data_IF_976034523872
#
_entry.id   IF_976034523872
#
_cell.length_a   1.000
_cell.length_b   1.000
_cell.length_c   1.000
_cell.angle_alpha   90.00
_cell.angle_beta   90.00
_cell.angle_gamma   90.00
#
_symmetry.space_group_name_H-M   'P 1'
#
loop_
_entity.id
_entity.type
_entity.pdbx_description
1 polymer ?
#
# COMPACT_ATOMS: atom_id res chain seq x y z
N UNK A 1 -27.95 -60.75 -66.55
CA UNK A 1 -26.86 -60.49 -65.76
C UNK A 1 -27.14 -59.44 -65.49
N UNK A 2 -27.62 -58.93 -64.13
CA UNK A 2 -27.83 -57.42 -63.53
C UNK A 2 -26.48 -57.12 -62.73
N UNK A 3 -25.62 -56.42 -62.89
CA UNK A 3 -24.18 -55.65 -61.82
C UNK A 3 -24.79 -54.74 -60.74
N UNK A 4 -24.83 -55.03 -59.56
CA UNK A 4 -25.24 -54.78 -58.30
C UNK A 4 -23.95 -53.93 -58.06
N UNK A 5 -23.60 -52.05 -57.86
CA UNK A 5 -22.87 -51.53 -57.56
C UNK A 5 -22.93 -50.94 -55.95
N UNK A 6 -22.15 -50.95 -55.34
CA UNK A 6 -21.99 -50.90 -54.00
C UNK A 6 -21.56 -49.53 -53.32
N UNK A 7 -22.17 -48.30 -53.52
CA UNK A 7 -21.70 -47.24 -52.77
C UNK A 7 -21.35 -47.55 -51.57
N UNK A 8 -19.99 -47.30 -51.36
CA UNK A 8 -19.52 -47.20 -49.56
C UNK A 8 -19.59 -45.62 -49.61
N UNK A 9 -20.51 -44.84 -48.88
CA UNK A 9 -19.68 -43.44 -47.92
C UNK A 9 -19.43 -43.72 -47.22
N UNK A 10 -17.84 -42.56 -47.15
CA UNK A 10 -17.25 -42.80 -45.73
C UNK A 10 -17.78 -41.40 -45.39
N UNK A 11 -18.20 -41.60 -44.18
CA UNK A 11 -18.26 -40.57 -43.09
C UNK A 11 -17.49 -40.07 -42.53
N UNK A 12 -16.51 -39.15 -42.71
CA UNK A 12 -15.51 -38.02 -42.41
C UNK A 12 -16.02 -37.14 -41.10
N UNK A 13 -15.73 -38.25 -40.05
CA UNK A 13 -15.93 -37.88 -38.49
C UNK A 13 -14.75 -36.58 -38.36
N UNK A 14 -15.38 -34.89 -38.65
CA UNK A 14 -14.33 -33.61 -38.18
C UNK A 14 -14.41 -33.97 -36.76
N UNK A 15 -13.44 -34.38 -35.79
CA UNK A 15 -13.24 -33.86 -34.78
C UNK A 15 -12.80 -32.48 -34.48
N UNK A 16 -13.58 -31.96 -34.02
CA UNK A 16 -13.37 -30.31 -33.59
C UNK A 16 -12.53 -30.63 -32.26
N UNK A 17 -11.19 -30.46 -32.68
CA UNK A 17 -10.56 -29.71 -31.46
C UNK A 17 -10.39 -28.57 -30.57
N UNK A 18 -11.87 -29.02 -29.63
CA UNK A 18 -11.85 -27.32 -28.51
C UNK A 18 -10.61 -27.26 -27.75
N UNK A 19 -9.67 -26.23 -28.85
CA UNK A 19 -8.42 -25.75 -28.28
C UNK A 19 -8.67 -24.82 -26.81
N UNK A 20 -8.40 -25.43 -25.98
CA UNK A 20 -8.40 -24.94 -24.56
C UNK A 20 -7.86 -23.49 -24.64
N UNK A 21 -9.08 -22.46 -24.75
CA UNK A 21 -8.20 -21.21 -24.48
C UNK A 21 -7.19 -21.34 -23.31
N UNK A 22 -6.42 -20.91 -23.16
CA UNK A 22 -5.48 -20.67 -21.56
C UNK A 22 -6.03 -19.55 -20.78
N UNK A 23 -6.30 -19.89 -19.50
CA UNK A 23 -7.81 -18.57 -19.05
C UNK A 23 -6.56 -17.60 -19.62
N UNK A 24 -6.89 -16.15 -19.53
CA UNK A 24 -6.18 -15.10 -19.52
C UNK A 24 -5.65 -15.06 -18.08
N UNK A 25 -4.26 -14.19 -17.97
CA UNK A 25 -4.08 -14.30 -16.76
C UNK A 25 -3.40 -12.81 -16.19
N UNK A 26 -3.71 -12.16 -14.98
CA UNK A 26 -3.05 -11.77 -14.83
C UNK A 26 -2.05 -10.99 -13.47
N UNK A 27 -0.91 -10.44 -13.64
CA UNK A 27 0.31 -11.07 -12.38
C UNK A 27 0.19 -9.45 -11.52
N UNK A 28 -0.34 -9.25 -10.48
CA UNK A 28 -0.07 -8.36 -9.84
C UNK A 28 0.98 -8.30 -8.85
N UNK A 29 1.22 -7.49 -8.32
CA UNK A 29 2.45 -6.96 -7.13
C UNK A 29 1.96 -5.76 -6.40
N UNK A 30 1.42 -6.38 -5.40
CA UNK A 30 0.71 -5.97 -3.97
C UNK A 30 1.14 -6.03 -2.64
N UNK A 31 0.72 -5.15 -1.92
CA UNK A 31 1.10 -5.13 -0.14
C UNK A 31 0.39 -6.45 0.29
N UNK A 32 0.56 -7.04 1.40
CA UNK A 32 0.62 -7.73 2.48
C UNK A 32 -0.97 -7.36 3.24
N UNK A 33 -2.13 -8.51 3.04
CA UNK A 33 -3.46 -8.25 3.77
C UNK A 33 -4.22 -6.75 3.21
N UNK A 34 -3.81 -7.19 1.69
CA UNK A 34 -4.43 -5.60 1.69
C UNK A 34 -5.57 -5.67 0.38
N UNK A 35 -5.97 -6.82 0.07
CA UNK A 35 -6.96 -7.48 -0.51
C UNK A 35 -7.59 -8.44 -0.62
N UNK A 36 -9.04 -8.10 -0.31
CA UNK A 36 -9.28 -9.77 0.42
C UNK A 36 -9.87 -11.05 -0.89
N UNK A 37 -8.64 -12.31 -1.02
CA UNK A 37 -8.74 -13.35 -1.54
C UNK A 37 -10.22 -13.39 -2.22
N UNK A 38 -11.52 -13.35 -1.67
CA UNK A 38 -12.71 -13.34 -2.75
C UNK A 38 -12.98 -12.30 -3.48
N UNK A 39 -12.02 -11.29 -3.67
CA UNK A 39 -12.69 -10.26 -4.33
C UNK A 39 -12.04 -10.62 -5.60
N UNK A 40 -10.56 -11.33 -5.62
CA UNK A 40 -9.54 -11.85 -6.90
C UNK A 40 -10.62 -13.08 -7.30
N UNK A 41 -11.20 -13.75 -6.71
CA UNK A 41 -12.13 -14.70 -7.19
C UNK A 41 -13.03 -14.51 -7.72
N UNK A 42 -13.69 -13.47 -7.35
CA UNK A 42 -14.98 -12.80 -8.00
C UNK A 42 -14.49 -12.41 -9.13
N UNK A 43 -13.23 -11.78 -9.42
CA UNK A 43 -13.03 -11.08 -10.73
C UNK A 43 -12.76 -12.11 -12.09
N UNK A 44 -12.17 -13.22 -11.53
CA UNK A 44 -11.96 -14.50 -12.10
C UNK A 44 -12.96 -15.02 -12.29
N UNK A 45 -14.14 -14.91 -11.88
CA UNK A 45 -15.72 -15.97 -12.01
C UNK A 45 -16.16 -14.94 -13.25
N UNK A 46 -16.44 -13.76 -13.13
CA UNK A 46 -16.50 -12.81 -13.96
C UNK A 46 -16.16 -12.37 -15.42
N UNK A 47 -14.67 -12.54 -15.40
CA UNK A 47 -13.91 -11.90 -16.51
C UNK A 47 -13.51 -13.51 -16.87
N UNK A 48 -13.01 -14.61 -16.72
CA UNK A 48 -12.29 -16.17 -16.95
C UNK A 48 -10.64 -15.31 -16.54
N UNK A 49 -10.59 -14.38 -15.90
CA UNK A 49 -8.57 -13.95 -16.15
C UNK A 49 -8.08 -13.99 -15.02
N UNK A 50 -7.08 -15.29 -14.58
CA UNK A 50 -6.70 -15.66 -13.89
C UNK A 50 -5.91 -14.69 -12.66
N UNK A 51 -5.96 -14.43 -11.93
CA UNK A 51 -5.19 -13.51 -10.66
C UNK A 51 -4.27 -13.92 -10.18
N UNK A 52 -2.95 -13.61 -10.27
CA UNK A 52 -1.73 -13.95 -10.12
C UNK A 52 -1.07 -12.77 -9.06
N UNK A 53 -0.79 -13.19 -7.39
CA UNK A 53 -0.35 -12.12 -6.70
C UNK A 53 0.53 -12.69 -5.93
N UNK A 54 1.88 -11.55 -6.10
CA UNK A 54 3.31 -11.65 -5.25
C UNK A 54 3.27 -10.31 -4.44
N UNK A 55 3.66 -10.34 -3.17
CA UNK A 55 3.69 -9.48 -2.33
C UNK A 55 4.77 -8.73 -1.95
N UNK A 56 4.72 -7.45 -1.32
CA UNK A 56 6.06 -6.83 -0.66
C UNK A 56 5.63 -5.96 0.41
N UNK A 57 6.58 -5.72 1.54
CA UNK A 57 6.83 -4.62 2.79
C UNK A 57 6.93 -3.39 2.60
N UNK A 58 7.75 -2.95 1.42
CA UNK A 58 7.74 -1.41 1.50
C UNK A 58 7.84 -0.83 0.00
N UNK A 59 7.48 -0.04 -0.14
CA UNK A 59 8.13 0.99 -1.73
C UNK A 59 9.72 0.57 -2.10
N UNK A 60 10.34 0.65 -1.46
CA UNK A 60 11.79 0.53 -2.03
C UNK A 60 11.87 -1.19 -2.00
N UNK A 61 11.55 -2.02 -1.28
CA UNK A 61 11.24 -3.35 -1.98
C UNK A 61 10.39 -3.57 -3.29
N UNK A 62 9.68 -2.66 -3.64
CA UNK A 62 8.87 -3.15 -4.69
C UNK A 62 9.93 -2.09 -6.05
N UNK A 63 10.20 -1.21 -5.98
CA UNK A 63 11.30 -0.77 -7.03
C UNK A 63 12.26 -1.71 -6.92
N UNK A 64 12.80 -2.08 -5.89
CA UNK A 64 14.27 -2.97 -5.96
C UNK A 64 14.04 -4.21 -6.91
N UNK A 65 12.76 -5.15 -6.59
CA UNK A 65 12.55 -6.21 -7.20
C UNK A 65 11.83 -6.11 -8.68
N UNK A 66 11.65 -5.18 -8.89
CA UNK A 66 10.66 -4.61 -10.01
C UNK A 66 12.11 -4.04 -11.11
N UNK A 67 13.81 -3.19 -10.69
CA UNK A 67 14.70 -3.59 -11.20
C UNK A 67 15.33 -4.84 -11.43
N UNK A 68 15.35 -4.96 -10.71
CA UNK A 68 16.17 -6.94 -10.50
C UNK A 68 15.02 -7.50 -11.24
N UNK A 69 13.80 -7.72 -11.76
CA UNK A 69 13.40 -8.84 -12.48
C UNK A 69 13.06 -8.39 -13.94
N UNK A 70 13.29 -6.95 -13.85
CA UNK A 70 12.89 -6.50 -14.99
C UNK A 70 11.24 -6.13 -15.56
N UNK A 71 11.30 -4.86 -16.35
CA UNK A 71 9.92 -4.54 -16.79
C UNK A 71 9.06 -6.10 -17.72
N UNK A 72 7.90 -6.32 -17.41
CA UNK A 72 6.71 -7.26 -18.16
C UNK A 72 6.85 -8.68 -17.36
N UNK A 73 7.38 -8.24 -15.97
CA UNK A 73 7.23 -9.50 -14.84
C UNK A 73 6.20 -9.24 -14.32
N UNK A 74 4.87 -8.12 -14.44
CA UNK A 74 3.87 -7.86 -13.67
C UNK A 74 2.75 -6.91 -14.58
N UNK A 75 1.93 -6.73 -14.41
CA UNK A 75 1.23 -6.31 -15.01
C UNK A 75 0.72 -4.84 -14.50
N UNK A 76 0.54 -5.41 -12.55
CA UNK A 76 -0.16 -3.65 -12.48
C UNK A 76 0.66 -4.21 -10.81
N UNK A 77 1.03 -3.00 -10.29
CA UNK A 77 2.11 -2.84 -8.73
C UNK A 77 1.10 -1.27 -7.89
N UNK A 78 0.77 -1.29 -6.91
CA UNK A 78 0.09 -0.81 -5.87
C UNK A 78 1.03 0.27 -5.39
N UNK A 79 1.99 0.98 -5.53
CA UNK A 79 2.67 2.04 -4.80
C UNK A 79 2.17 2.87 -4.51
N UNK A 80 2.74 3.87 -3.35
CA UNK A 80 2.56 4.64 -2.60
C UNK A 80 2.75 6.24 -3.52
N UNK A 81 2.31 7.59 -3.45
CA UNK A 81 2.03 8.43 -3.37
C UNK A 81 3.64 8.72 -4.48
N UNK A 82 4.75 8.95 -3.44
CA UNK A 82 6.06 9.55 -3.39
C UNK A 82 6.76 7.79 -4.67
N UNK A 83 6.03 7.04 -4.33
CA UNK A 83 7.01 5.89 -5.33
C UNK A 83 6.43 6.10 -6.68
N UNK A 84 5.32 6.44 -6.74
CA UNK A 84 4.43 6.89 -8.53
C UNK A 84 5.44 7.52 -8.72
N UNK A 85 6.06 8.73 -8.54
CA UNK A 85 6.77 9.59 -9.11
C UNK A 85 8.11 9.27 -9.12
N UNK A 86 8.69 8.32 -8.60
CA UNK A 86 9.84 7.92 -8.77
C UNK A 86 10.31 6.53 -10.10
N UNK A 87 8.74 5.74 -10.24
CA UNK A 87 8.54 5.19 -10.83
C UNK A 87 8.55 6.15 -12.47
N UNK A 88 7.33 7.01 -12.02
CA UNK A 88 7.25 7.28 -13.32
C UNK A 88 8.27 8.11 -14.09
N UNK A 89 9.33 8.91 -13.33
CA UNK A 89 10.54 9.67 -13.45
C UNK A 89 11.56 8.40 -14.02
N UNK A 90 11.37 7.47 -13.51
CA UNK A 90 12.58 6.16 -14.61
C UNK A 90 11.72 5.54 -15.44
N UNK A 91 10.78 5.82 -15.85
CA UNK A 91 9.83 5.02 -17.20
C UNK A 91 9.21 4.09 -16.71
N UNK A 92 9.11 3.37 -15.81
CA UNK A 92 8.77 2.05 -15.04
C UNK A 92 6.97 2.06 -15.40
N UNK A 93 5.92 3.18 -16.08
CA UNK A 93 4.72 3.19 -15.87
C UNK A 93 4.39 3.30 -17.25
N UNK A 94 3.35 2.84 -17.84
CA UNK A 94 2.32 2.94 -19.19
C UNK A 94 1.04 3.71 -18.78
N UNK A 95 0.73 4.40 -19.67
CA UNK A 95 -0.38 5.11 -19.39
C UNK A 95 -1.24 4.92 -20.57
N UNK A 96 -2.44 4.92 -19.93
CA UNK A 96 -3.89 4.53 -20.67
C UNK A 96 -4.90 5.82 -20.60
N UNK A 97 -6.19 6.05 -21.27
CA UNK A 97 -6.94 7.13 -21.68
C UNK A 97 -8.21 6.68 -20.74
N UNK A 98 -9.21 7.55 -20.13
CA UNK A 98 -9.89 7.73 -19.15
C UNK A 98 -11.14 6.58 -20.01
N UNK A 99 -11.28 6.81 -20.93
CA UNK A 99 -12.12 6.45 -21.71
C UNK A 99 -12.22 5.02 -21.93
N UNK A 100 -10.27 3.98 -21.58
CA UNK A 100 -10.50 2.66 -21.62
C UNK A 100 -11.34 1.99 -20.34
N UNK A 101 -11.23 3.19 -18.78
CA UNK A 101 -12.20 2.50 -17.96
C UNK A 101 -13.55 3.00 -17.85
N UNK A 102 -14.51 2.07 -18.09
CA UNK A 102 -15.88 2.72 -17.73
C UNK A 102 -16.58 3.33 -16.55
N UNK A 103 -15.21 3.12 -15.44
CA UNK A 103 -15.31 3.09 -14.30
C UNK A 103 -15.06 4.44 -13.25
N UNK A 104 -14.36 5.00 -14.47
CA UNK A 104 -12.93 6.09 -14.54
C UNK A 104 -13.85 7.86 -13.62
N UNK A 105 -14.98 7.82 -13.94
CA UNK A 105 -15.86 9.07 -13.73
C UNK A 105 -16.67 9.04 -11.75
N UNK A 106 -16.12 7.14 -11.54
CA UNK A 106 -16.57 6.95 -10.03
C UNK A 106 -15.45 7.43 -8.97
N UNK A 107 -13.83 7.84 -9.70
CA UNK A 107 -13.16 8.65 -8.70
C UNK A 107 -13.15 9.85 -8.37
N UNK A 108 -13.24 10.13 -7.00
CA UNK A 108 -13.51 11.07 -6.51
C UNK A 108 -12.69 12.28 -6.73
N UNK A 109 -13.40 13.73 -6.84
CA UNK A 109 -12.44 14.66 -7.52
C UNK A 109 -11.28 15.19 -6.94
N UNK A 110 -11.27 15.02 -5.65
CA UNK A 110 -9.91 15.13 -5.00
C UNK A 110 -8.40 14.54 -5.30
N UNK A 111 -9.07 13.04 -6.15
CA UNK A 111 -8.08 12.33 -6.42
C UNK A 111 -7.54 12.64 -7.79
N UNK A 112 -8.91 13.25 -9.01
CA UNK A 112 -8.21 13.12 -9.88
C UNK A 112 -7.31 13.76 -10.44
N UNK A 113 -6.74 15.13 -9.71
CA UNK A 113 -5.56 15.74 -10.17
C UNK A 113 -4.70 16.06 -9.00
N UNK A 114 -3.91 14.98 -8.53
CA UNK A 114 -2.59 14.46 -7.68
C UNK A 114 -1.45 14.56 -8.75
N UNK A 115 -0.53 15.86 -7.58
CA UNK A 115 0.60 15.71 -8.02
C UNK A 115 1.50 14.59 -8.60
N UNK A 116 1.77 13.50 -8.25
CA UNK A 116 1.84 12.31 -8.65
C UNK A 116 1.53 11.46 -10.30
N UNK A 117 -0.09 11.88 -10.38
CA UNK A 117 -0.15 11.57 -11.56
C UNK A 117 -1.74 11.89 -11.90
N UNK A 118 -1.23 13.61 -12.86
CA UNK A 118 -2.14 14.50 -13.12
C UNK A 118 -3.22 13.62 -13.96
N UNK A 119 -4.74 13.46 -14.04
CA UNK A 119 -5.62 13.48 -14.92
C UNK A 119 -5.92 12.04 -14.77
N UNK A 120 -4.73 11.27 -14.00
CA UNK A 120 -5.20 9.71 -13.54
C UNK A 120 -4.37 8.89 -14.96
N UNK A 121 -3.23 8.83 -15.43
CA UNK A 121 -3.01 8.87 -16.79
C UNK A 121 -2.33 7.24 -16.95
N UNK A 122 -1.66 7.12 -15.73
CA UNK A 122 -1.09 5.92 -15.12
C UNK A 122 -1.68 5.12 -14.09
N UNK A 123 -2.40 5.37 -13.66
CA UNK A 123 -3.01 5.01 -11.97
C UNK A 123 -4.45 5.87 -11.28
N UNK A 124 -5.06 4.53 -11.50
CA UNK A 124 -6.24 4.76 -10.40
C UNK A 124 -6.24 4.93 -8.65
N UNK A 125 -6.59 5.91 -8.40
CA UNK A 125 -6.59 5.86 -6.85
C UNK A 125 -7.03 4.29 -6.27
N UNK A 126 -6.37 3.60 -5.27
CA UNK A 126 -6.63 2.67 -4.54
C UNK A 126 -7.34 3.15 -3.24
N UNK A 127 -6.52 2.72 -2.16
CA UNK A 127 -6.61 3.16 -1.18
C UNK A 127 -5.57 4.96 -0.12
N UNK A 128 -6.14 5.18 0.73
CA UNK A 128 -5.70 5.99 1.53
C UNK A 128 -5.28 6.41 2.68
N UNK A 129 -4.82 6.71 3.88
CA UNK A 129 -4.38 6.54 4.99
C UNK A 129 -3.28 7.44 6.01
N UNK A 130 -2.90 6.91 6.94
CA UNK A 130 -2.04 8.01 7.78
C UNK A 130 -0.96 6.59 8.31
N UNK A 131 0.31 7.14 8.50
CA UNK A 131 1.27 6.51 9.66
C UNK A 131 1.47 6.93 10.77
N UNK A 132 1.40 6.53 11.90
CA UNK A 132 1.74 7.36 13.06
C UNK A 132 2.02 5.64 14.34
N UNK A 133 2.01 5.76 15.20
CA UNK A 133 1.58 4.98 16.34
C UNK A 133 0.72 4.44 16.76
N UNK A 134 0.90 3.08 17.62
CA UNK A 134 -0.39 3.07 18.49
C UNK A 134 0.48 2.76 20.19
N UNK A 135 -0.23 2.57 21.53
CA UNK A 135 0.43 2.73 22.13
C UNK A 135 -0.60 1.30 23.60
N UNK A 136 -0.30 0.42 23.71
CA UNK A 136 -1.04 -0.32 25.31
C UNK A 136 -1.31 0.70 25.91
N UNK A 137 -2.38 1.31 26.38
CA UNK A 137 -2.98 1.61 27.78
C UNK A 137 -2.87 1.00 29.23
N UNK A 138 -3.25 0.20 28.82
CA UNK A 138 -2.40 -0.80 29.84
C UNK A 138 -0.90 -1.22 30.46
N UNK A 139 0.55 -1.19 29.18
CA UNK A 139 1.10 -0.71 29.46
C UNK A 139 1.35 0.64 30.09
N UNK A 140 1.23 1.53 28.92
CA UNK A 140 1.75 3.02 29.25
C UNK A 140 0.49 3.86 29.30
N UNK A 141 0.37 5.10 30.64
CA UNK A 141 -1.48 5.32 30.94
C UNK A 141 -0.29 7.28 30.88
N UNK A 142 0.65 7.41 30.28
CA UNK A 142 1.04 9.32 30.13
C UNK A 142 0.29 9.40 28.62
N UNK A 143 0.93 10.26 28.63
CA UNK A 143 0.29 11.32 27.48
C UNK A 143 1.38 10.61 26.30
N UNK A 144 0.33 10.22 25.24
CA UNK A 144 0.37 9.17 23.69
C UNK A 144 0.65 10.56 22.91
N UNK A 145 0.21 11.51 22.86
CA UNK A 145 0.24 12.42 21.56
C UNK A 145 1.30 13.56 21.31
N UNK A 146 2.95 12.41 21.44
CA UNK A 146 3.72 13.11 21.43
C UNK A 146 5.08 11.90 20.90
N UNK A 147 5.67 11.75 19.49
CA UNK A 147 6.29 11.21 19.05
C UNK A 147 7.97 10.56 19.86
N UNK A 148 7.74 11.04 21.14
CA UNK A 148 8.92 10.80 21.87
C UNK A 148 8.44 9.57 22.67
N UNK A 149 7.63 8.97 22.32
CA UNK A 149 6.94 7.58 22.79
C UNK A 149 7.75 6.69 21.74
N UNK A 150 8.09 7.22 20.56
CA UNK A 150 9.30 6.06 19.56
C UNK A 150 10.46 6.77 19.92
N UNK A 151 10.83 7.89 19.80
CA UNK A 151 12.14 8.13 19.66
C UNK A 151 12.86 8.33 21.00
N UNK A 152 11.97 8.66 22.04
CA UNK A 152 12.61 8.88 23.45
C UNK A 152 11.44 8.43 24.28
N UNK A 153 11.88 7.31 24.31
CA UNK A 153 10.70 6.70 25.44
C UNK A 153 10.43 6.95 26.80
N UNK A 154 9.56 6.84 27.56
CA UNK A 154 9.70 6.69 29.13
C UNK A 154 10.13 5.12 29.52
N UNK A 155 10.98 4.96 30.00
CA UNK A 155 11.53 4.06 30.67
C UNK A 155 10.24 2.47 30.67
N UNK A 156 9.27 2.59 30.74
CA UNK A 156 7.49 1.43 30.91
C UNK A 156 7.89 0.71 29.18
N UNK A 157 8.60 2.04 28.11
CA UNK A 157 8.10 1.41 27.13
C UNK A 157 9.43 0.89 26.27
N UNK A 158 10.72 1.30 26.89
CA UNK A 158 12.10 0.63 26.48
C UNK A 158 12.13 -0.76 26.04
N UNK A 159 12.73 -1.25 25.00
CA UNK A 159 12.38 -2.28 24.62
C UNK A 159 11.67 -3.00 24.08
N UNK A 160 10.55 -2.29 24.07
CA UNK A 160 8.80 -2.92 23.56
C UNK A 160 8.61 -1.80 22.78
N UNK A 161 9.30 -1.55 21.82
CA UNK A 161 8.81 -0.94 20.77
C UNK A 161 8.83 -1.19 19.02
N UNK A 162 7.80 -1.18 18.51
CA UNK A 162 8.16 -1.99 17.14
C UNK A 162 8.22 -0.74 16.15
N UNK A 163 9.11 -0.85 14.94
CA UNK A 163 9.30 0.98 14.16
C UNK A 163 8.89 0.34 12.81
N UNK A 164 8.35 0.83 12.24
CA UNK A 164 8.38 0.22 10.62
C UNK A 164 9.66 -0.43 9.65
N UNK A 165 9.66 -1.00 9.27
CA UNK A 165 10.88 -1.29 8.09
C UNK A 165 10.44 -0.53 6.69
N UNK A 166 10.12 0.68 6.44
CA UNK A 166 10.25 1.29 5.61
C UNK A 166 10.49 2.60 5.78
N UNK A 167 11.86 2.74 4.54
CA UNK A 167 13.45 3.47 4.99
C UNK A 167 12.14 5.25 4.80
N UNK A 168 11.63 5.05 3.61
CA UNK A 168 10.75 6.15 3.25
C UNK A 168 10.04 7.61 5.10
N UNK A 169 9.36 6.52 5.30
CA UNK A 169 8.10 6.83 5.97
C UNK A 169 8.95 6.89 7.20
N UNK A 170 10.04 6.00 7.80
CA UNK A 170 10.17 6.08 9.07
C UNK A 170 11.22 7.30 9.57
N UNK A 171 12.06 7.54 7.90
CA UNK A 171 12.99 8.62 8.42
C UNK A 171 11.99 9.81 8.52
N UNK A 172 11.07 10.30 7.44
CA UNK A 172 10.50 11.35 7.45
C UNK A 172 9.73 11.43 8.74
N UNK A 173 9.19 10.14 9.79
CA UNK A 173 8.27 10.36 10.97
C UNK A 173 9.14 11.08 11.88
N UNK A 174 10.79 10.41 12.06
CA UNK A 174 11.39 11.25 12.46
C UNK A 174 11.78 12.74 12.45
N UNK A 175 12.19 12.93 11.17
CA UNK A 175 12.38 14.05 11.00
C UNK A 175 11.19 15.34 11.29
N UNK A 176 9.74 14.81 11.13
CA UNK A 176 8.67 15.31 12.04
C UNK A 176 8.62 16.07 13.36
N UNK A 177 9.55 14.81 14.17
CA UNK A 177 9.57 14.64 15.55
C UNK A 177 10.93 15.61 15.69
N UNK A 178 11.52 15.45 15.26
CA UNK A 178 12.77 16.69 15.19
C UNK A 178 12.67 18.25 14.74
N UNK A 179 11.98 18.45 14.20
CA UNK A 179 11.34 19.54 13.33
C UNK A 179 12.51 19.72 11.98
N UNK A 180 12.70 19.00 11.34
CA UNK A 180 13.65 18.63 10.15
C UNK A 180 12.76 18.83 9.25
N UNK A 181 13.21 20.04 8.11
CA UNK A 181 12.29 19.84 6.93
C UNK A 181 12.43 18.37 6.05
N UNK A 182 11.92 17.62 5.80
CA UNK A 182 11.96 16.14 4.83
C UNK A 182 12.93 16.82 3.81
N UNK A 183 13.40 15.84 3.11
CA UNK A 183 14.48 16.56 1.63
C UNK A 183 15.66 17.39 2.35
N UNK A 184 15.93 17.55 3.67
CA UNK A 184 17.06 18.35 3.78
C UNK A 184 18.80 17.86 3.81
N UNK A 185 19.66 19.08 3.19
CA UNK A 185 20.54 18.63 2.54
C UNK A 185 21.63 19.54 3.44
N UNK A 186 21.27 19.65 4.61
CA UNK A 186 22.14 20.05 5.97
C UNK A 186 22.23 19.34 6.42
N UNK A 187 23.97 19.04 6.26
CA UNK A 187 24.76 17.77 6.94
C UNK A 187 24.64 18.06 8.56
N UNK A 188 24.53 18.75 9.11
CA UNK A 188 24.30 19.17 10.65
C UNK A 188 22.82 18.55 11.04
N UNK A 189 21.76 19.28 10.17
CA UNK A 189 21.20 18.30 10.49
C UNK A 189 20.56 16.92 10.27
N UNK A 190 21.35 15.94 9.11
CA UNK A 190 20.99 14.88 9.12
C UNK A 190 22.39 13.79 10.57
N UNK A 191 23.36 14.84 10.56
CA UNK A 191 24.10 14.07 11.38
C UNK A 191 23.28 13.88 12.71
N UNK A 192 22.48 14.84 13.66
CA UNK A 192 21.74 15.12 14.24
C UNK A 192 20.58 13.67 14.20
N UNK A 193 19.90 13.83 13.04
CA UNK A 193 19.02 12.86 12.54
C UNK A 193 19.33 11.77 13.17
N UNK A 194 20.56 11.14 12.30
CA UNK A 194 20.87 10.05 12.74
C UNK A 194 21.77 9.52 13.94
N UNK A 195 22.28 10.58 14.93
CA UNK A 195 22.30 10.14 15.70
C UNK A 195 21.00 10.04 17.25
N UNK A 196 20.49 10.45 16.78
CA UNK A 196 19.06 10.84 17.51
C UNK A 196 18.51 9.19 17.13
N UNK A 197 18.21 8.69 15.97
CA UNK A 197 18.25 7.47 16.07
C UNK A 197 18.82 6.20 15.82
N UNK A 198 20.27 6.60 15.93
CA UNK A 198 20.77 5.71 16.90
C UNK A 198 20.57 5.65 17.89
N UNK A 199 20.58 6.29 18.92
CA UNK A 199 19.73 6.58 20.12
C UNK A 199 18.38 5.68 20.18
N UNK A 200 18.15 6.20 19.91
CA UNK A 200 16.33 5.55 20.08
C UNK A 200 16.60 4.05 19.67
N UNK A 201 17.51 3.18 18.53
CA UNK A 201 17.17 2.24 18.23
C UNK A 201 17.51 1.09 19.94
N UNK A 202 18.59 1.91 20.27
CA UNK A 202 18.69 1.10 22.03
C UNK A 202 17.47 0.55 22.71
N UNK A 203 16.36 1.74 22.28
CA UNK A 203 14.89 1.02 22.86
C UNK A 203 13.82 0.39 21.94
N UNK A 204 14.43 -0.12 20.82
CA UNK A 204 13.76 -0.80 20.13
C UNK A 204 13.48 -2.29 19.78
N UNK A 205 12.50 -3.03 19.90
CA UNK A 205 12.08 -4.01 20.56
C UNK A 205 12.44 -5.02 18.89
N UNK A 206 12.13 -4.37 17.56
CA UNK A 206 11.88 -4.52 16.02
C UNK A 206 12.39 -3.83 15.07
N UNK A 207 12.31 -4.17 14.01
CA UNK A 207 11.91 -3.52 12.69
C UNK A 207 11.02 -4.73 11.57
N UNK A 208 9.69 -4.33 12.01
CA UNK A 208 8.30 -4.73 11.21
C UNK A 208 7.20 -4.40 10.66
N UNK A 209 7.14 -4.58 9.58
CA UNK A 209 6.33 -3.66 8.84
C UNK A 209 4.65 -4.91 8.33
N UNK A 210 4.82 -5.80 8.08
CA UNK A 210 3.89 -6.94 7.65
C UNK A 210 3.33 -7.05 9.19
N UNK A 211 4.42 -7.38 10.25
CA UNK A 211 3.94 -8.00 11.27
C UNK A 211 3.52 -6.88 12.50
N UNK A 212 4.01 -5.72 11.89
CA UNK A 212 3.42 -4.53 13.17
C UNK A 212 1.94 -4.62 13.66
N UNK A 213 1.12 -5.19 13.24
CA UNK A 213 -0.34 -4.99 13.48
C UNK A 213 -0.37 -6.35 14.90
N UNK A 214 0.73 -7.57 14.39
CA UNK A 214 0.55 -8.63 15.10
C UNK A 214 1.56 -8.84 16.23
N UNK A 215 2.33 -8.09 16.63
CA UNK A 215 2.93 -7.78 17.97
C UNK A 215 2.38 -7.05 18.67
N UNK A 216 1.51 -6.40 18.24
CA UNK A 216 0.91 -5.15 18.96
C UNK A 216 -0.48 -5.55 19.95
N UNK A 217 -1.54 -6.71 18.89
CA UNK A 217 -2.22 -7.13 19.28
C UNK A 217 -2.00 -8.19 20.65
N UNK A 218 -0.57 -9.20 19.77
CA UNK A 218 -0.25 -9.98 21.01
C UNK A 218 0.11 -9.46 22.41
N UNK A 219 0.53 -8.04 22.41
CA UNK A 219 1.32 -7.87 23.40
C UNK A 219 2.89 -8.01 23.32
N UNK A 220 3.30 -8.23 22.14
CA UNK A 220 5.00 -8.58 22.37
C UNK A 220 5.50 -7.09 22.58
N UNK A 221 4.92 -6.21 21.78
CA UNK A 221 5.09 -4.97 22.09
C UNK A 221 4.09 -3.94 23.16
N UNK A 222 4.84 -3.42 23.36
CA UNK A 222 3.43 -2.11 24.40
C UNK A 222 3.41 -0.87 23.26
N UNK A 223 4.44 -0.26 22.25
CA UNK A 223 3.61 0.47 21.68
C UNK A 223 4.54 0.45 19.78
N UNK A 224 4.42 0.91 18.95
CA UNK A 224 4.98 0.64 17.63
C UNK A 224 4.27 1.39 16.53
N UNK A 225 5.52 2.02 15.53
CA UNK A 225 4.49 2.76 14.40
C UNK A 225 3.78 1.62 13.59
N UNK A 226 2.37 2.26 13.14
CA UNK A 226 1.83 1.52 12.59
C UNK A 226 0.85 2.23 11.38
N UNK A 227 0.22 1.64 10.66
CA UNK A 227 -0.34 2.48 9.29
C UNK A 227 -1.82 2.23 10.27
N UNK A 228 -2.64 2.78 10.20
CA UNK A 228 -4.16 3.05 10.72
C UNK A 228 -5.31 2.45 10.21
N UNK A 229 -4.98 1.55 9.22
CA UNK A 229 -5.79 0.33 8.72
C UNK A 229 -5.62 -0.83 9.73
N UNK A 230 -4.39 -0.93 9.58
CA UNK A 230 -3.22 -2.06 10.64
C UNK A 230 -3.63 -1.72 12.25
N UNK A 231 -3.63 -0.70 12.55
CA UNK A 231 -3.89 -0.17 13.52
C UNK A 231 -5.30 -0.44 13.98
N UNK A 232 -6.14 -0.24 13.14
CA UNK A 232 -7.54 -0.67 13.31
C UNK A 232 -8.11 -1.93 13.82
N UNK A 233 -7.27 -2.86 12.67
CA UNK A 233 -7.30 -4.48 13.22
C UNK A 233 -6.91 -5.07 14.56
N UNK A 234 -5.43 -4.29 14.47
CA UNK A 234 -5.33 -4.33 16.01
C UNK A 234 -5.71 -4.20 17.58
N UNK A 235 -6.50 -3.13 17.62
CA UNK A 235 -7.43 -2.78 18.30
C UNK A 235 -8.87 -3.31 18.42
N UNK A 236 -9.23 -4.17 17.10
CA UNK A 236 -10.28 -5.05 17.47
C UNK A 236 -9.60 -6.20 18.04
N UNK A 237 -8.56 -6.57 18.52
CA UNK A 237 -7.75 -7.70 18.90
C UNK A 237 -7.81 -7.78 20.07
N UNK A 238 -6.94 -6.33 20.39
CA UNK A 238 -6.59 -5.70 22.08
C UNK A 238 -7.10 -4.60 22.15
N UNK A 239 -8.07 -4.50 22.67
CA UNK A 239 -8.90 -3.14 22.76
C UNK A 239 -7.97 -1.91 23.42
N UNK A 240 -6.99 -2.16 24.50
CA UNK A 240 -6.67 -1.30 25.19
C UNK A 240 -5.33 -0.77 24.26
N UNK A 241 -5.26 -0.67 22.95
CA UNK A 241 -4.01 -0.19 21.66
C UNK A 241 -5.20 0.78 21.50
N UNK A 242 -4.45 2.47 21.65
CA UNK A 242 -4.81 3.58 21.06
C UNK A 242 -3.77 4.52 19.92
N UNK A 243 -4.66 4.56 19.03
CA UNK A 243 -3.74 4.85 17.64
C UNK A 243 -3.44 6.46 18.33
N UNK A 244 -2.42 6.82 17.91
CA UNK A 244 -1.86 8.31 18.47
C UNK A 244 -1.80 9.25 16.80
N UNK A 245 -2.41 11.18 17.01
CA UNK A 245 -1.87 11.98 16.23
C UNK A 245 -0.73 12.97 17.13
N UNK A 246 0.31 12.62 16.78
CA UNK A 246 0.97 13.63 17.82
C UNK A 246 1.16 15.06 17.15
N UNK A 247 1.74 15.69 18.42
CA UNK A 247 1.45 17.12 18.08
C UNK A 247 2.44 17.71 16.86
N UNK A 248 4.06 16.90 17.21
CA UNK A 248 4.55 17.27 15.59
C UNK A 248 4.43 16.67 14.53
N UNK A 249 3.02 15.81 14.14
CA UNK A 249 2.89 15.56 13.02
C UNK A 249 2.73 13.73 12.81
N UNK A 250 2.11 13.90 11.26
CA UNK A 250 2.24 12.82 11.24
C UNK A 250 1.64 12.47 9.93
N UNK A 251 2.52 11.30 9.48
CA UNK A 251 2.52 11.27 7.66
C UNK A 251 1.15 10.37 7.21
N UNK A 252 0.71 11.03 5.99
CA UNK A 252 -0.40 10.96 5.71
C UNK A 252 0.23 10.22 3.94
N UNK A 253 -0.64 9.73 3.28
CA UNK A 253 0.12 8.67 2.02
C UNK A 253 -1.10 8.02 1.05
N UNK A 254 -1.05 7.96 -0.31
CA UNK A 254 -2.28 7.55 -0.97
C UNK A 254 -1.98 6.49 -2.10
N UNK A 255 -1.89 5.23 -1.69
CA UNK A 255 -2.14 4.07 -2.82
C UNK A 255 -2.85 4.07 -4.13
N UNK A 256 -2.12 3.89 -5.12
CA UNK A 256 -3.13 3.78 -6.57
C UNK A 256 -2.23 2.58 -7.16
N UNK A 257 -2.98 2.21 -8.09
CA UNK A 257 -3.54 0.24 -8.59
C UNK A 257 -2.31 0.96 -10.16
N UNK A 258 -0.94 1.06 -10.68
CA UNK A 258 -0.73 1.48 -11.72
C UNK A 258 -0.31 0.43 -12.76
N UNK A 259 -0.49 1.05 -13.69
CA UNK A 259 -0.05 -0.15 -15.13
C UNK A 259 1.26 0.59 -14.98
N UNK A 260 1.96 -1.28 -15.24
CA UNK A 260 3.21 -1.53 -15.51
C UNK A 260 3.77 -1.21 -16.79
N UNK A 261 4.71 -0.53 -17.46
CA UNK A 261 5.66 -0.22 -18.36
C UNK A 261 5.85 -1.84 -18.73
N UNK A 262 5.39 -2.22 -20.25
CA UNK A 262 5.62 -3.45 -21.19
C UNK A 262 4.79 -4.22 -19.90
N UNK A 263 3.69 -4.44 -19.26
CA UNK A 263 2.64 -5.23 -19.64
C UNK A 263 2.38 -6.26 -20.21
N UNK A 264 2.52 -7.39 -19.66
CA UNK A 264 2.37 -8.33 -20.41
C UNK A 264 0.61 -8.73 -21.04
N UNK A 265 -0.18 -8.42 -20.39
CA UNK A 265 -1.95 -8.62 -20.32
C UNK A 265 -2.12 -7.25 -19.69
N UNK A 266 -1.79 -6.09 -20.68
CA UNK A 266 -2.27 -4.67 -20.53
C UNK A 266 -3.63 -4.59 -20.70
N UNK A 267 -4.46 -5.65 -21.51
CA UNK A 267 -6.18 -5.77 -21.80
C UNK A 267 -6.72 -6.35 -20.31
N UNK A 268 -6.32 -7.22 -19.80
CA UNK A 268 -6.54 -8.09 -18.02
C UNK A 268 -6.35 -6.56 -16.85
N UNK A 269 -4.90 -5.82 -17.38
CA UNK A 269 -4.85 -4.67 -16.26
C UNK A 269 -5.85 -3.94 -15.89
N UNK A 270 -6.25 -3.33 -17.32
CA UNK A 270 -7.67 -1.98 -17.58
C UNK A 270 -8.55 -2.52 -17.03
N UNK A 271 -8.87 -3.99 -17.18
CA UNK A 271 -10.62 -4.37 -16.86
C UNK A 271 -10.19 -4.76 -15.10
N UNK A 272 -9.31 -4.88 -14.90
CA UNK A 272 -8.48 -4.80 -13.01
C UNK A 272 -8.68 -3.63 -12.56
N UNK A 273 -8.21 -3.09 -13.36
CA UNK A 273 -8.21 -1.35 -12.70
C UNK A 273 -9.67 -0.58 -12.70
N UNK A 274 -10.41 -1.19 -13.27
CA UNK A 274 -12.04 -0.50 -13.79
C UNK A 274 -12.97 -0.93 -12.80
N UNK A 275 -12.77 -2.44 -12.09
CA UNK A 275 -12.83 -3.60 -11.19
C UNK A 275 -12.54 -2.37 -9.97
N UNK A 276 -11.56 -2.32 -10.10
CA UNK A 276 -11.28 -1.88 -8.57
C UNK A 276 -11.95 0.01 -8.14
N UNK A 277 -12.98 0.67 -9.19
CA UNK A 277 -13.26 1.73 -9.10
C UNK A 277 -14.37 1.18 -8.75
N UNK A 278 -15.35 0.02 -8.98
CA UNK A 278 -16.56 -0.30 -8.90
C UNK A 278 -16.56 0.06 -6.88
N UNK A 279 -18.25 0.91 -7.02
CA UNK A 279 -18.05 1.43 -5.45
C UNK A 279 -17.96 0.01 -4.37
N UNK A 280 -19.04 -0.58 -4.96
CA UNK A 280 -19.30 -2.03 -3.85
C UNK A 280 -17.71 -2.89 -3.45
N UNK A 281 -16.56 -3.01 -4.58
CA UNK A 281 -15.29 -3.74 -4.63
C UNK A 281 -14.53 -2.72 -3.72
N UNK A 282 -14.52 -1.21 -4.37
CA UNK A 282 -13.39 -0.66 -3.17
C UNK A 282 -14.18 -0.41 -1.49
N UNK A 283 -15.36 -0.48 -1.38
CA UNK A 283 -15.93 -0.65 -0.24
C UNK A 283 -15.35 -1.74 0.61
N UNK A 284 -15.69 -3.08 -0.44
CA UNK A 284 -15.29 -4.16 -0.24
C UNK A 284 -13.79 -4.17 0.89
N UNK A 285 -12.83 -3.65 -0.30
CA UNK A 285 -11.44 -3.30 0.19
C UNK A 285 -11.43 -2.89 1.17
N UNK A 286 -12.03 -1.66 1.26
CA UNK A 286 -12.24 -0.63 2.36
C UNK A 286 -12.31 -1.26 3.72
N UNK A 287 -13.29 -2.25 3.93
CA UNK A 287 -13.89 -3.07 5.30
C UNK A 287 -13.12 -3.68 5.24
N UNK A 288 -12.40 -4.83 4.69
CA UNK A 288 -11.43 -5.82 4.75
C UNK A 288 -10.01 -5.09 5.53
N UNK A 289 -9.23 -4.01 4.36
CA UNK A 289 -7.90 -3.47 4.83
C UNK A 289 -7.94 -2.40 6.10
N UNK A 290 -9.36 -1.65 5.97
CA UNK A 290 -9.96 -0.40 7.10
C UNK A 290 -9.31 1.25 6.71
N UNK A 291 -8.92 0.92 5.71
CA UNK A 291 -8.02 2.18 5.21
C UNK A 291 -9.67 3.07 4.49
N UNK A 292 -8.95 4.06 3.55
CA UNK A 292 -10.05 4.86 3.00
C UNK A 292 -9.70 4.78 1.73
N UNK A 293 -11.13 4.70 0.84
CA UNK A 293 -11.07 4.39 -0.48
C UNK A 293 -11.21 5.59 -1.33
N UNK A 294 -10.10 6.00 -2.62
CA UNK A 294 -10.80 6.99 -3.43
C UNK A 294 -11.78 7.13 -4.08
N UNK A 295 -13.11 6.54 -3.94
CA UNK A 295 -13.96 6.18 -4.88
C UNK A 295 -15.42 6.64 -4.32
N UNK A 296 -16.13 7.27 -5.09
CA UNK A 296 -17.35 7.54 -4.57
C UNK A 296 -18.74 6.60 -4.76
N UNK A 297 -19.45 6.58 -3.90
CA UNK A 297 -20.32 5.85 -3.14
C UNK A 297 -20.14 4.59 -2.70
N UNK A 298 -18.79 4.45 -1.96
CA UNK A 298 -18.61 3.43 -1.17
C UNK A 298 -18.91 3.81 0.04
N UNK A 299 -19.50 5.06 0.25
CA UNK A 299 -20.58 4.90 2.06
C UNK A 299 -21.07 4.17 2.32
N UNK A 300 -22.10 3.60 1.05
CA UNK A 300 -23.26 3.05 1.14
C UNK A 300 -22.88 1.78 1.81
N UNK A 301 -21.55 1.14 1.33
CA UNK A 301 -21.64 -0.33 1.61
C UNK A 301 -20.50 -0.50 2.68
N UNK A 302 -19.92 0.82 3.20
CA UNK A 302 -19.30 0.95 4.31
C UNK A 302 -19.77 0.60 5.94
N UNK A 303 -18.86 -0.56 6.62
CA UNK A 303 -18.69 -1.32 8.07
C UNK A 303 -19.12 0.32 8.45
N UNK A 304 -20.19 0.09 9.41
CA UNK A 304 -20.61 1.50 10.41
C UNK A 304 -19.03 1.40 11.64
N UNK A 305 -18.70 0.73 11.89
CA UNK A 305 -17.47 1.09 12.84
C UNK A 305 -16.26 1.03 12.17
N UNK A 306 -16.13 0.99 10.64
CA UNK A 306 -15.12 1.99 9.99
C UNK A 306 -15.51 3.45 9.60
N UNK A 307 -16.29 4.26 9.68
CA UNK A 307 -16.63 5.19 9.45
C UNK A 307 -16.56 5.79 10.89
N UNK A 308 -16.20 5.37 12.30
CA UNK A 308 -16.52 5.68 13.02
C UNK A 308 -15.02 5.59 14.03
N UNK A 309 -14.01 4.68 13.26
CA UNK A 309 -12.70 4.29 14.13
C UNK A 309 -12.42 5.30 14.09
N UNK A 310 -11.37 5.51 15.41
CA UNK A 310 -10.44 6.38 15.89
C UNK A 310 -9.22 6.85 14.91
N UNK A 311 -8.81 5.68 14.36
CA UNK A 311 -7.40 5.70 13.75
C UNK A 311 -7.76 6.20 11.70
N UNK A 312 -9.32 6.19 11.83
CA UNK A 312 -9.68 7.21 10.62
C UNK A 312 -10.24 8.90 10.52
N UNK A 313 -10.21 9.11 11.99
CA UNK A 313 -10.89 10.17 12.49
C UNK A 313 -9.99 11.04 13.20
N UNK A 314 -8.71 11.60 12.53
CA UNK A 314 -8.11 12.58 13.31
C UNK A 314 -8.97 13.50 14.01
N UNK A 315 -8.51 13.65 15.16
CA UNK A 315 -9.49 14.58 16.45
C UNK A 315 -8.96 16.19 15.85
N UNK A 316 -9.93 16.98 15.93
CA UNK A 316 -10.27 18.24 15.62
C UNK A 316 -8.93 19.05 15.60
N UNK A 317 -8.32 19.00 16.33
CA UNK A 317 -7.20 19.31 17.36
C UNK A 317 -5.94 18.95 16.60
N UNK A 318 -6.00 18.12 15.86
CA UNK A 318 -4.67 17.20 15.37
C UNK A 318 -3.91 18.41 14.14
N UNK A 319 -2.66 17.81 14.55
CA UNK A 319 -1.94 18.50 12.85
C UNK A 319 -2.40 18.22 11.69
N UNK A 320 -2.21 18.79 10.63
CA UNK A 320 -2.79 17.95 9.52
C UNK A 320 -1.66 17.18 9.16
N UNK A 321 -1.73 16.05 8.65
CA UNK A 321 -0.96 15.13 8.01
C UNK A 321 0.24 15.51 6.86
N UNK A 322 1.09 15.19 6.47
CA UNK A 322 2.14 14.89 5.84
C UNK A 322 2.50 14.07 5.06
N UNK A 323 2.65 14.39 3.52
CA UNK A 323 2.99 13.31 2.84
C UNK A 323 4.95 12.98 2.61
N UNK A 324 5.23 11.93 2.38
CA UNK A 324 6.27 11.81 2.02
C UNK A 324 6.69 12.92 0.98
N UNK A 325 7.69 13.37 1.04
CA UNK A 325 8.58 14.10 0.11
C UNK A 325 9.39 13.13 -0.65
N UNK A 326 10.04 13.03 -2.15
CA UNK A 326 10.70 12.91 -3.04
C UNK A 326 11.86 14.13 -2.87
N UNK A 327 12.90 13.27 -2.56
CA UNK A 327 14.47 14.02 -2.76
C UNK A 327 15.09 14.01 -3.72
N UNK A 328 15.61 14.57 -3.61
CA UNK A 328 16.61 14.93 -5.07
C UNK A 328 17.76 13.62 -4.86
N UNK A 329 17.95 13.11 -5.81
CA UNK A 329 18.84 12.27 -5.96
C UNK A 329 19.96 12.09 -4.93
N UNK A 330 21.01 13.11 -4.58
CA UNK A 330 21.96 13.49 -4.18
C UNK A 330 21.44 13.46 -2.65
N UNK A 331 20.29 14.24 -1.86
CA UNK A 331 19.70 13.82 -1.09
C UNK A 331 18.91 12.51 -0.42
N UNK A 332 18.11 12.00 -1.26
CA UNK A 332 17.90 10.95 -1.10
C UNK A 332 19.21 9.86 -0.67
N UNK A 333 20.50 9.66 -1.13
CA UNK A 333 21.51 8.86 -1.00
C UNK A 333 22.23 9.04 0.65
N UNK A 334 21.93 10.15 0.71
CA UNK A 334 22.24 10.91 2.25
C UNK A 334 21.19 9.94 3.64
N UNK A 335 19.94 10.17 2.83
CA UNK A 335 18.92 9.34 3.43
C UNK A 335 19.07 7.60 3.44
N UNK A 336 19.66 7.31 2.58
CA UNK A 336 19.93 5.76 2.55
C UNK A 336 20.96 5.62 3.22
N UNK A 337 21.26 6.40 3.17
CA UNK A 337 23.07 6.00 4.11
C UNK A 337 22.73 6.26 5.67
N UNK A 338 21.86 7.37 6.34
CA UNK A 338 21.46 6.91 7.49
C UNK A 338 20.81 5.33 8.15
N UNK A 339 19.35 5.42 6.60
CA UNK A 339 18.94 3.90 6.87
C UNK A 339 19.90 2.62 6.88
N UNK A 340 21.07 2.79 6.23
CA UNK A 340 21.51 1.31 5.85
C UNK A 340 22.37 1.82 7.23
N UNK A 341 23.10 2.67 8.20
CA UNK A 341 23.67 2.54 9.36
C UNK A 341 22.97 2.14 9.92
N UNK A 342 21.38 2.56 10.58
CA UNK A 342 20.74 2.52 11.25
C UNK A 342 20.29 0.46 11.62
N UNK A 343 20.43 0.33 10.29
CA UNK A 343 20.07 -1.37 10.29
C UNK A 343 21.21 -2.31 10.52
N UNK A 344 22.60 -1.85 11.19
CA UNK A 344 23.63 -2.57 11.32
C UNK A 344 23.58 -2.16 12.88
#
# INVERSE_FOLDING_TARGET
MRKIATLMGAAAMTVSFAQAASAEKLTIYHWFEYIPQELLNEFTAETGIEVVMDTYDSNEALLANLKATGMGSYDIAFPSDYMINIMRDEGMLDTFKSSELSNFDNIQEQWLNVSFDMGRQSSVPYQWGSTSFMVDREAYSGDIRTSEIIFNPPEELKGKINVLDTAGETLAFASLYMGIPQCSDDRSQLKKLSAMLEGAKENWASFNSDGAKDVLASGDVAAGMIWNGFGAKARAERASLEYSYPKEGYLVWADSAVLLKDAPNRDAALKFMDFLLEPEVAAAITNYARYTAGVKGVEEFLDEELVTSPENNPPADAPAGTFVEVCAPETQALYDAIWTQLKK
#
